data_IF_654365848887
#
_entry.id   IF_654365848887
#
_cell.length_a   1.000
_cell.length_b   1.000
_cell.length_c   1.000
_cell.angle_alpha   90.00
_cell.angle_beta   90.00
_cell.angle_gamma   90.00
#
_symmetry.space_group_name_H-M   'P 1'
#
loop_
_entity.id
_entity.type
_entity.pdbx_description
1 polymer ?
#
# COMPACT_ATOMS: atom_id res chain seq x y z
N UNK A 1 -53.61 3.03 -45.40
CA UNK A 1 -55.37 2.75 -44.67
C UNK A 1 -54.56 4.02 -43.37
N UNK A 2 -55.51 5.16 -43.45
CA UNK A 2 -54.75 5.91 -42.20
C UNK A 2 -56.15 5.03 -40.93
N UNK A 3 -55.20 5.89 -39.72
CA UNK A 3 -56.06 6.63 -38.52
C UNK A 3 -54.95 6.97 -37.75
N UNK A 4 -54.50 8.15 -37.52
CA UNK A 4 -54.85 9.06 -36.65
C UNK A 4 -54.51 8.60 -35.10
N UNK A 5 -54.01 9.42 -34.13
CA UNK A 5 -53.69 10.66 -33.24
C UNK A 5 -54.35 11.06 -32.36
N UNK A 6 -54.56 10.68 -31.08
CA UNK A 6 -55.02 11.63 -30.02
C UNK A 6 -54.55 11.88 -28.89
N UNK A 7 -54.01 13.24 -29.08
CA UNK A 7 -53.74 14.08 -28.27
C UNK A 7 -54.93 14.40 -27.21
N UNK A 8 -54.41 14.27 -25.62
CA UNK A 8 -55.41 15.11 -24.62
C UNK A 8 -54.72 15.94 -23.86
N UNK A 9 -54.79 17.03 -24.07
CA UNK A 9 -54.14 18.01 -23.28
C UNK A 9 -55.42 18.45 -22.08
N UNK A 10 -54.84 18.06 -20.51
CA UNK A 10 -55.56 18.63 -19.92
C UNK A 10 -54.61 19.36 -18.80
N UNK A 11 -54.81 20.58 -18.83
CA UNK A 11 -54.81 21.93 -18.55
C UNK A 11 -55.79 22.19 -16.71
N UNK A 12 -55.11 22.55 -15.76
CA UNK A 12 -56.30 22.84 -14.49
C UNK A 12 -55.25 22.52 -12.78
N UNK A 13 -54.85 23.33 -12.54
CA UNK A 13 -55.33 24.49 -11.66
C UNK A 13 -54.02 25.04 -10.88
N UNK A 14 -53.51 26.00 -11.32
CA UNK A 14 -52.45 26.78 -9.89
C UNK A 14 -53.28 27.18 -8.80
N UNK A 15 -52.68 26.69 -7.17
CA UNK A 15 -53.12 27.32 -6.09
C UNK A 15 -52.43 27.75 -5.30
N UNK A 16 -52.34 28.83 -4.96
CA UNK A 16 -51.15 29.74 -4.14
C UNK A 16 -52.05 29.44 -2.82
N UNK A 17 -50.69 29.40 -2.25
CA UNK A 17 -51.04 29.20 -0.93
C UNK A 17 -49.84 30.11 -0.32
N UNK A 18 -50.09 31.12 0.31
CA UNK A 18 -49.45 32.17 0.89
C UNK A 18 -49.16 31.54 2.23
N UNK A 19 -48.02 31.49 2.79
CA UNK A 19 -47.58 31.32 4.34
C UNK A 19 -46.79 32.78 4.89
N UNK A 20 -47.38 32.77 5.24
CA UNK A 20 -47.39 34.01 6.70
C UNK A 20 -46.24 34.06 6.96
N UNK A 21 -44.83 34.85 6.44
CA UNK A 21 -43.43 34.59 8.03
C UNK A 21 -44.34 35.08 8.80
N UNK A 22 -44.29 33.84 10.56
CA UNK A 22 -44.48 35.16 11.86
C UNK A 22 -42.66 34.96 12.08
N UNK A 23 -42.62 36.32 12.24
CA UNK A 23 -41.17 36.81 12.54
C UNK A 23 -41.46 36.43 14.20
N UNK A 24 -40.64 35.40 15.22
CA UNK A 24 -40.34 35.63 16.43
C UNK A 24 -39.27 35.52 16.50
N UNK A 25 -39.02 37.11 17.13
CA UNK A 25 -37.29 37.93 17.08
C UNK A 25 -37.46 36.89 19.36
N UNK A 26 -36.82 36.66 18.96
CA UNK A 26 -36.19 35.89 20.68
C UNK A 26 -34.99 37.03 20.96
N UNK A 27 -35.58 37.52 21.92
CA UNK A 27 -34.71 38.36 22.65
C UNK A 27 -33.56 37.48 23.45
N UNK A 28 -32.52 37.18 23.40
CA UNK A 28 -31.39 37.04 24.36
C UNK A 28 -31.60 37.99 25.32
N UNK A 29 -31.19 37.00 26.66
CA UNK A 29 -31.08 38.30 28.10
C UNK A 29 -29.42 38.77 27.60
N UNK A 30 -29.23 40.31 28.23
CA UNK A 30 -28.15 40.21 27.74
C UNK A 30 -27.41 39.84 29.38
N UNK A 31 -25.91 39.48 28.98
CA UNK A 31 -25.29 39.40 30.10
C UNK A 31 -25.01 40.15 30.55
N UNK A 32 -25.16 40.57 31.62
CA UNK A 32 -24.11 41.48 32.80
C UNK A 32 -22.97 41.06 32.85
N UNK A 33 -21.92 42.35 32.44
CA UNK A 33 -20.60 42.13 32.14
C UNK A 33 -19.92 42.11 34.05
N UNK A 34 -19.51 41.36 34.51
CA UNK A 34 -18.80 41.39 35.69
C UNK A 34 -17.82 42.57 35.92
N UNK A 35 -17.29 43.11 36.91
CA UNK A 35 -16.31 43.82 36.75
C UNK A 35 -15.58 43.53 36.20
N UNK A 36 -14.44 44.81 35.35
CA UNK A 36 -13.40 44.53 34.82
C UNK A 36 -11.88 45.14 36.06
N UNK A 37 -11.43 43.43 36.49
CA UNK A 37 -10.38 43.75 37.18
C UNK A 37 -9.56 44.10 36.68
N UNK A 38 -8.87 45.49 36.40
CA UNK A 38 -7.84 46.05 35.28
C UNK A 38 -6.50 45.76 36.61
N UNK A 39 -5.63 44.49 35.81
CA UNK A 39 -4.69 44.69 36.57
C UNK A 39 -3.68 45.72 35.90
N UNK A 40 -3.02 45.99 37.26
CA UNK A 40 -1.59 47.10 36.50
C UNK A 40 -0.79 46.19 35.39
N UNK A 41 -0.75 46.85 34.32
CA UNK A 41 0.74 46.98 33.29
C UNK A 41 1.96 46.74 34.18
N UNK A 42 2.31 45.29 34.20
CA UNK A 42 3.81 44.83 34.61
C UNK A 42 4.14 44.78 32.94
N UNK A 43 4.92 45.61 32.75
CA UNK A 43 5.86 45.41 31.56
C UNK A 43 6.30 44.24 31.31
N UNK A 44 5.98 43.08 30.47
CA UNK A 44 6.13 41.70 29.94
C UNK A 44 7.73 41.95 29.92
N UNK A 45 8.51 41.14 30.51
CA UNK A 45 9.62 40.79 30.25
C UNK A 45 10.46 40.59 28.95
N UNK A 46 11.53 41.34 28.72
CA UNK A 46 11.67 42.03 27.17
C UNK A 46 12.31 40.21 26.50
N UNK A 47 11.50 39.87 25.60
CA UNK A 47 11.49 38.94 24.49
C UNK A 47 13.25 38.95 24.22
N UNK A 48 14.01 37.85 24.34
CA UNK A 48 15.21 38.21 23.97
C UNK A 48 14.98 37.89 22.02
N UNK A 49 15.55 38.85 21.77
CA UNK A 49 15.47 39.11 20.69
C UNK A 49 16.60 37.70 19.57
N UNK A 50 15.75 37.12 19.02
CA UNK A 50 16.59 35.71 18.43
C UNK A 50 17.35 36.19 16.85
N UNK A 51 17.39 37.63 16.65
CA UNK A 51 18.23 38.20 15.86
C UNK A 51 19.86 38.58 16.41
N UNK A 52 20.72 38.08 16.70
CA UNK A 52 21.36 38.44 16.64
C UNK A 52 22.27 37.90 15.58
N UNK A 53 22.89 39.32 14.55
CA UNK A 53 23.63 38.44 13.16
C UNK A 53 24.91 38.59 13.99
N UNK A 54 25.64 37.07 13.91
CA UNK A 54 27.00 37.13 13.66
C UNK A 54 27.53 35.63 13.95
N UNK A 55 27.49 34.60 12.80
CA UNK A 55 27.51 33.22 11.93
C UNK A 55 28.49 32.44 13.06
N UNK A 56 28.05 31.80 13.98
CA UNK A 56 28.89 30.34 14.21
C UNK A 56 27.75 29.42 14.91
N UNK A 57 27.33 28.45 14.13
CA UNK A 57 26.24 27.51 15.26
C UNK A 57 27.04 26.78 15.65
N UNK A 58 27.11 27.28 16.92
CA UNK A 58 27.37 26.34 17.87
C UNK A 58 26.73 25.31 18.22
N UNK A 59 26.55 23.95 18.23
CA UNK A 59 25.38 23.01 17.94
C UNK A 59 25.68 22.44 19.38
N UNK A 60 25.90 22.97 20.40
CA UNK A 60 25.37 22.32 21.75
C UNK A 60 24.89 22.69 22.36
N UNK A 61 24.54 23.41 22.56
CA UNK A 61 23.54 24.46 23.96
C UNK A 61 21.85 24.64 23.93
N UNK A 62 21.15 24.55 21.93
CA UNK A 62 20.25 24.82 22.23
C UNK A 62 18.92 24.42 23.02
N UNK A 63 19.02 23.36 23.56
CA UNK A 63 17.88 22.51 24.42
C UNK A 63 18.33 22.70 25.91
N UNK A 64 18.38 23.65 26.72
CA UNK A 64 18.03 23.17 28.25
C UNK A 64 16.90 22.65 28.10
N UNK A 65 17.30 21.51 28.57
CA UNK A 65 16.67 20.10 29.01
C UNK A 65 16.11 20.48 30.27
N UNK A 66 15.80 21.35 30.93
CA UNK A 66 14.70 21.77 32.15
C UNK A 66 13.80 23.06 31.45
N UNK A 67 13.75 23.39 30.15
CA UNK A 67 12.90 24.50 29.95
C UNK A 67 11.61 23.39 29.51
N UNK A 68 11.69 22.37 29.36
CA UNK A 68 10.38 21.69 28.92
C UNK A 68 9.67 20.41 29.98
N UNK A 69 8.17 21.24 29.96
CA UNK A 69 7.36 20.15 31.08
C UNK A 69 7.66 18.89 30.43
N UNK A 70 8.02 17.71 31.43
CA UNK A 70 7.56 16.36 31.33
C UNK A 70 6.48 15.92 31.98
N UNK A 71 5.76 15.05 31.58
CA UNK A 71 4.96 14.30 32.30
C UNK A 71 5.70 13.64 33.16
N UNK A 72 5.04 13.30 34.34
CA UNK A 72 5.97 12.84 35.66
C UNK A 72 6.05 11.14 35.33
N UNK A 73 5.57 10.83 34.43
CA UNK A 73 5.83 9.29 33.98
C UNK A 73 6.97 9.31 33.25
N UNK A 74 7.41 10.19 32.79
CA UNK A 74 8.67 10.60 31.55
C UNK A 74 10.11 10.99 32.56
N UNK A 75 9.63 11.19 33.78
CA UNK A 75 10.99 11.67 35.07
C UNK A 75 11.87 10.59 34.91
N UNK A 76 13.39 10.92 34.16
CA UNK A 76 14.44 10.24 34.52
C UNK A 76 14.57 9.57 33.18
N UNK A 77 13.51 9.65 32.28
CA UNK A 77 14.09 8.18 30.78
C UNK A 77 13.85 9.92 29.93
N UNK A 78 15.04 9.41 28.54
CA UNK A 78 14.86 10.20 27.49
C UNK A 78 14.13 9.65 26.52
N UNK A 79 12.86 10.19 26.19
CA UNK A 79 11.90 9.90 25.06
C UNK A 79 12.78 9.09 23.53
N UNK A 80 12.14 8.51 23.25
CA UNK A 80 12.59 8.00 22.23
C UNK A 80 11.66 8.84 20.79
N UNK A 81 12.15 9.27 19.98
CA UNK A 81 11.41 10.20 19.15
C UNK A 81 11.43 9.48 17.59
N UNK A 82 10.51 9.34 16.79
CA UNK A 82 9.98 8.74 15.86
C UNK A 82 9.45 9.98 15.16
N UNK A 83 10.15 10.11 14.03
CA UNK A 83 9.35 10.82 12.88
C UNK A 83 8.59 10.20 11.61
N UNK A 84 7.01 10.59 11.46
CA UNK A 84 6.30 10.56 10.61
C UNK A 84 5.95 11.09 9.78
N UNK A 85 6.53 10.99 8.36
CA UNK A 85 6.54 11.31 6.93
C UNK A 85 5.09 11.28 6.41
N UNK A 86 3.82 11.87 6.47
CA UNK A 86 2.91 11.67 5.49
C UNK A 86 2.18 12.79 4.94
N UNK A 87 1.26 12.68 3.75
CA UNK A 87 1.08 13.78 3.06
C UNK A 87 -0.29 14.02 3.31
N UNK A 88 -0.59 14.94 4.34
CA UNK A 88 -0.99 15.21 5.13
C UNK A 88 -2.07 15.90 4.03
N UNK A 89 -0.96 17.51 4.03
CA UNK A 89 -1.60 18.30 2.63
C UNK A 89 -1.73 17.89 1.42
N UNK A 90 -1.18 16.80 0.58
CA UNK A 90 -1.59 16.86 -0.53
C UNK A 90 -2.69 17.15 -1.48
N UNK A 91 -2.12 17.47 -2.79
CA UNK A 91 -3.09 18.11 -3.67
C UNK A 91 -4.37 16.94 -4.02
N UNK A 92 -3.97 15.66 -4.05
CA UNK A 92 -4.71 14.54 -3.88
C UNK A 92 -5.94 13.90 -2.76
N UNK A 93 -7.11 14.68 -3.10
CA UNK A 93 -7.97 13.47 -1.87
C UNK A 93 -8.07 12.57 -1.02
N UNK A 94 -7.31 11.50 -1.90
CA UNK A 94 -6.83 10.10 -1.48
C UNK A 94 -6.10 10.20 -0.99
N UNK A 95 -5.13 10.66 -1.43
CA UNK A 95 -3.95 10.59 -0.36
C UNK A 95 -3.83 11.06 0.79
N UNK A 96 -4.76 12.06 0.95
CA UNK A 96 -4.74 12.83 2.46
C UNK A 96 -5.86 11.75 3.33
N UNK A 97 -6.48 10.89 2.68
CA UNK A 97 -7.37 10.24 3.70
C UNK A 97 -6.37 8.56 3.79
N UNK A 98 -5.49 8.51 3.22
CA UNK A 98 -4.74 7.36 3.53
C UNK A 98 -3.64 8.09 4.26
N UNK A 99 -3.27 9.62 3.92
CA UNK A 99 -2.35 9.59 4.97
C UNK A 99 -2.76 9.65 6.58
N UNK A 100 -4.11 10.40 6.89
CA UNK A 100 -5.01 10.36 8.01
C UNK A 100 -5.25 9.03 8.74
N UNK A 101 -5.29 8.04 7.82
CA UNK A 101 -5.78 6.33 8.30
C UNK A 101 -4.38 5.59 8.54
N UNK A 102 -3.43 5.93 8.11
CA UNK A 102 -1.77 5.65 8.22
C UNK A 102 -1.34 6.49 9.51
N UNK A 103 -1.55 7.86 9.84
CA UNK A 103 -1.70 8.25 11.24
C UNK A 103 -2.23 7.70 12.37
N UNK A 104 -3.83 6.93 11.97
CA UNK A 104 -4.14 6.76 12.94
C UNK A 104 -4.08 5.52 13.69
N UNK A 105 -3.31 4.25 12.56
CA UNK A 105 -2.80 3.76 12.65
C UNK A 105 -1.87 3.69 13.51
N UNK A 106 -0.80 4.47 12.91
CA UNK A 106 0.90 4.74 13.96
C UNK A 106 0.17 4.87 15.19
N UNK A 107 -1.15 5.94 15.59
CA UNK A 107 -1.27 6.27 16.89
C UNK A 107 -1.76 5.02 17.63
N UNK A 108 -2.63 4.14 16.80
CA UNK A 108 -2.84 2.91 17.65
C UNK A 108 -1.75 1.92 17.63
N UNK A 109 -0.78 1.60 17.41
CA UNK A 109 0.41 1.28 17.27
C UNK A 109 1.14 1.71 18.29
N UNK A 110 1.18 2.80 18.82
CA UNK A 110 1.58 3.48 20.04
C UNK A 110 1.34 2.81 21.26
N UNK A 111 -0.38 3.33 20.68
CA UNK A 111 -1.47 2.33 22.40
C UNK A 111 -1.20 1.38 22.70
N UNK A 112 -0.88 0.20 21.29
CA UNK A 112 -0.79 -1.17 21.45
C UNK A 112 0.82 -1.51 22.04
N UNK A 113 1.83 -0.66 22.06
CA UNK A 113 3.24 -0.97 22.45
C UNK A 113 3.80 -0.63 23.66
N UNK A 114 2.29 0.10 24.19
CA UNK A 114 2.66 0.77 25.61
C UNK A 114 3.44 1.22 26.22
N UNK A 115 4.50 1.40 25.26
CA UNK A 115 5.57 2.92 25.66
C UNK A 115 5.46 3.51 26.21
N UNK A 116 5.58 4.58 27.20
CA UNK A 116 5.13 5.83 27.65
C UNK A 116 6.41 6.71 26.76
N UNK A 117 7.79 6.22 27.02
CA UNK A 117 8.42 7.34 26.29
C UNK A 117 8.45 7.22 24.88
N UNK A 118 7.84 6.55 23.96
CA UNK A 118 7.72 6.25 22.63
C UNK A 118 7.01 8.17 21.73
N UNK A 119 8.18 8.66 21.63
CA UNK A 119 7.03 9.85 20.91
C UNK A 119 6.88 9.93 19.71
N UNK A 120 5.94 9.90 19.04
CA UNK A 120 5.63 9.88 17.61
C UNK A 120 5.72 11.61 16.60
N UNK A 121 6.24 11.96 15.87
CA UNK A 121 6.08 13.41 15.48
C UNK A 121 5.79 13.38 13.77
N UNK A 122 4.37 13.67 13.99
CA UNK A 122 3.91 13.89 12.48
C UNK A 122 4.70 15.19 11.70
N UNK A 123 5.09 14.91 10.51
CA UNK A 123 5.41 15.44 9.48
C UNK A 123 4.83 15.53 8.06
N UNK A 124 4.17 16.59 7.45
CA UNK A 124 3.50 17.21 6.24
C UNK A 124 4.32 16.94 5.22
N UNK A 125 4.79 15.69 4.18
CA UNK A 125 5.57 15.74 2.98
C UNK A 125 4.24 16.75 1.89
N UNK A 126 3.31 17.08 2.12
CA UNK A 126 2.50 17.33 1.18
C UNK A 126 2.10 16.67 -0.15
N UNK A 127 3.11 15.35 -0.50
CA UNK A 127 2.73 14.62 -1.10
C UNK A 127 4.27 14.63 -2.52
N UNK A 128 5.05 15.83 -1.80
CA UNK A 128 5.97 16.42 -2.75
C UNK A 128 7.25 16.48 -2.66
N UNK A 129 8.08 16.57 -3.34
CA UNK A 129 9.80 16.08 -3.41
C UNK A 129 10.14 17.29 -2.17
N UNK A 130 10.45 18.41 -2.28
CA UNK A 130 10.56 18.93 -1.72
C UNK A 130 9.85 19.22 -0.19
N UNK A 131 8.87 19.16 -0.17
CA UNK A 131 8.02 18.54 0.90
C UNK A 131 8.36 17.58 2.04
N UNK A 132 8.92 16.57 1.31
CA UNK A 132 9.26 15.64 1.60
C UNK A 132 10.70 15.75 2.53
N UNK A 133 11.76 16.13 2.07
CA UNK A 133 13.26 16.65 1.94
C UNK A 133 12.62 17.44 3.69
N UNK A 134 11.53 18.53 3.10
CA UNK A 134 11.67 19.65 4.38
C UNK A 134 11.20 19.42 5.84
N UNK A 135 10.07 18.25 6.15
CA UNK A 135 9.78 17.27 6.40
C UNK A 135 10.76 16.14 7.60
N UNK A 136 11.51 15.77 6.62
CA UNK A 136 12.69 15.37 7.02
C UNK A 136 14.01 15.53 8.17
N UNK A 137 14.16 16.98 7.50
CA UNK A 137 15.31 18.03 8.11
C UNK A 137 14.27 18.38 9.74
N UNK A 138 12.88 18.33 9.31
CA UNK A 138 11.97 18.89 10.15
C UNK A 138 12.53 18.25 11.21
N UNK A 139 11.78 16.61 11.24
CA UNK A 139 11.88 15.59 12.01
C UNK A 139 13.25 15.30 12.57
N UNK A 140 13.80 15.76 11.99
CA UNK A 140 15.39 15.70 12.25
C UNK A 140 16.26 16.70 13.69
N UNK A 141 15.71 17.59 13.44
CA UNK A 141 15.72 18.95 14.13
C UNK A 141 15.04 19.28 15.37
N UNK A 142 13.85 18.25 15.72
CA UNK A 142 12.89 17.88 16.39
C UNK A 142 13.54 16.73 17.28
N UNK A 143 14.85 15.95 16.77
CA UNK A 143 15.66 14.87 17.65
C UNK A 143 14.71 13.39 17.09
N UNK A 144 14.59 13.17 15.74
CA UNK A 144 13.98 12.36 15.34
C UNK A 144 15.19 10.88 15.53
N UNK A 145 15.34 10.07 16.07
CA UNK A 145 16.09 8.55 15.55
C UNK A 145 16.00 7.96 14.65
N UNK A 146 14.55 7.51 14.06
CA UNK A 146 14.70 7.29 13.09
C UNK A 146 13.07 7.46 12.63
N UNK A 147 12.69 8.07 10.80
CA UNK A 147 12.32 8.35 10.13
C UNK A 147 11.12 6.93 9.69
N UNK A 148 10.30 6.91 9.55
CA UNK A 148 8.73 5.90 9.19
C UNK A 148 8.23 6.93 8.18
N UNK A 149 7.64 6.18 7.26
CA UNK A 149 7.28 7.01 5.72
C UNK A 149 9.07 8.06 4.80
N UNK A 150 8.56 8.65 3.80
CA UNK A 150 7.31 8.77 3.66
C UNK A 150 6.43 7.52 2.25
N UNK A 151 5.37 8.16 1.84
CA UNK A 151 4.88 7.21 1.00
C UNK A 151 5.31 7.17 -0.72
N UNK A 152 5.08 8.11 -1.20
CA UNK A 152 5.56 8.36 -2.73
C UNK A 152 6.77 8.04 -3.27
N UNK A 153 7.64 7.69 -3.87
CA UNK A 153 8.47 7.46 -4.81
C UNK A 153 10.04 9.11 -4.61
N UNK A 154 9.13 9.58 -5.08
CA UNK A 154 9.85 11.27 -5.13
C UNK A 154 9.97 11.15 -4.13
N UNK A 155 9.01 11.59 -3.13
CA UNK A 155 9.38 11.68 -2.14
C UNK A 155 10.21 10.82 -0.69
N UNK A 156 10.25 10.13 -0.93
CA UNK A 156 11.08 8.52 -0.80
C UNK A 156 12.69 9.08 -1.11
N UNK A 157 12.75 9.57 -2.44
CA UNK A 157 14.18 9.44 -3.07
C UNK A 157 14.64 10.84 -2.38
N UNK A 158 13.70 11.89 -1.87
CA UNK A 158 14.16 13.53 -1.44
C UNK A 158 14.02 13.53 0.04
N UNK A 159 13.56 12.16 0.84
CA UNK A 159 14.31 12.53 2.54
C UNK A 159 14.98 11.29 2.37
N UNK A 160 15.48 10.77 1.58
CA UNK A 160 16.75 9.92 1.83
C UNK A 160 17.92 10.45 1.79
N UNK A 161 17.89 11.47 0.90
CA UNK A 161 19.19 11.97 0.76
C UNK A 161 19.35 13.06 2.11
N UNK A 162 18.27 13.39 3.12
CA UNK A 162 18.60 13.61 4.11
C UNK A 162 18.60 12.93 5.08
N UNK A 163 18.10 11.94 5.63
CA UNK A 163 18.63 11.02 6.19
C UNK A 163 19.60 10.53 5.97
N UNK A 164 20.27 10.07 5.27
CA UNK A 164 21.42 9.40 5.17
C UNK A 164 22.80 10.20 5.36
N UNK A 165 22.48 11.57 4.98
CA UNK A 165 23.61 12.70 5.29
C UNK A 165 23.48 12.56 6.96
N UNK A 166 22.26 12.94 7.54
CA UNK A 166 22.47 12.23 8.84
C UNK A 166 22.54 11.23 9.71
N UNK A 167 22.83 10.19 9.06
CA UNK A 167 23.34 8.79 8.81
C UNK A 167 21.68 8.39 9.97
N UNK A 168 20.56 8.81 10.07
CA UNK A 168 19.58 8.62 10.53
C UNK A 168 18.72 7.44 9.82
N UNK A 169 18.51 6.05 10.38
CA UNK A 169 17.25 4.66 9.38
C UNK A 169 16.22 5.48 8.72
N UNK A 170 15.52 5.18 8.07
CA UNK A 170 14.04 5.24 7.54
C UNK A 170 13.55 4.00 6.73
N UNK A 171 12.20 3.85 7.48
CA UNK A 171 11.51 2.98 7.21
C UNK A 171 10.20 3.17 6.22
N UNK A 172 10.54 3.80 4.59
CA UNK A 172 9.63 4.29 3.87
C UNK A 172 8.96 3.19 3.69
N UNK A 173 7.42 3.57 2.70
CA UNK A 173 6.17 2.69 2.15
C UNK A 173 5.60 3.15 1.04
N UNK A 174 7.26 3.62 0.23
CA UNK A 174 6.98 2.98 -1.48
C UNK A 174 7.23 1.63 -1.34
N UNK A 175 6.96 1.50 -2.67
CA UNK A 175 6.96 -0.11 -3.58
C UNK A 175 8.14 0.04 -5.05
N UNK A 176 8.39 1.06 -4.50
CA UNK A 176 10.03 1.65 -5.89
C UNK A 176 11.08 1.36 -5.12
N UNK A 177 11.66 0.13 -5.54
CA UNK A 177 13.13 -0.50 -4.89
C UNK A 177 14.09 0.81 -4.95
N UNK A 178 13.98 1.59 -6.36
CA UNK A 178 15.47 2.50 -6.34
C UNK A 178 15.60 3.21 -5.43
N UNK A 179 15.23 3.70 -3.99
CA UNK A 179 15.81 4.47 -3.17
C UNK A 179 16.08 3.36 -1.39
N UNK A 180 15.70 1.94 -2.03
CA UNK A 180 16.61 1.08 -0.87
C UNK A 180 18.10 0.73 -0.24
N UNK A 181 18.12 0.61 0.52
CA UNK A 181 19.60 0.91 0.85
C UNK A 181 20.49 1.91 1.54
N UNK A 182 21.50 2.01 2.28
CA UNK A 182 22.16 2.82 3.05
C UNK A 182 21.26 3.49 3.77
N UNK A 183 20.40 2.71 4.98
CA UNK A 183 19.98 2.96 5.71
C UNK A 183 17.94 3.31 5.53
N UNK A 184 17.73 3.22 4.27
CA UNK A 184 16.84 3.18 3.94
C UNK A 184 16.02 1.54 3.65
N UNK A 185 15.04 1.59 4.33
CA UNK A 185 14.14 -0.08 4.35
C UNK A 185 12.75 0.70 3.82
N UNK A 186 12.27 -0.31 3.00
CA UNK A 186 10.87 -0.41 2.22
C UNK A 186 10.28 -1.15 2.60
N UNK A 187 9.33 -0.92 3.68
CA UNK A 187 8.13 -1.65 4.40
C UNK A 187 7.02 -1.42 3.40
N UNK A 188 6.43 -2.04 2.67
CA UNK A 188 5.45 -2.15 1.55
C UNK A 188 4.98 -3.63 1.09
N UNK A 189 4.12 -3.66 -0.36
CA UNK A 189 3.56 -4.33 -0.81
C UNK A 189 4.25 -4.78 -2.45
N UNK A 190 5.28 -4.87 -2.50
CA UNK A 190 5.64 -5.10 -3.84
C UNK A 190 4.88 -6.39 -5.01
N UNK A 191 4.45 -6.09 -6.02
CA UNK A 191 4.34 -7.03 -6.48
C UNK A 191 4.71 -8.07 -7.00
N UNK A 192 5.99 -7.71 -6.81
CA UNK A 192 6.88 -9.02 -7.72
C UNK A 192 6.84 -10.23 -6.55
N UNK A 193 6.77 -9.59 -5.20
CA UNK A 193 6.43 -11.16 -4.28
C UNK A 193 4.99 -11.54 -4.28
N UNK A 194 4.05 -11.01 -4.80
CA UNK A 194 3.16 -11.62 -4.72
C UNK A 194 3.36 -13.10 -5.88
N UNK A 195 3.58 -11.92 -6.95
CA UNK A 195 4.14 -12.91 -8.49
C UNK A 195 4.77 -13.94 -8.26
N UNK A 196 5.83 -14.08 -7.59
CA UNK A 196 6.75 -14.92 -7.09
C UNK A 196 6.20 -15.77 -5.82
N UNK A 197 5.31 -15.40 -5.39
CA UNK A 197 3.99 -16.88 -4.46
C UNK A 197 3.57 -17.62 -4.95
N UNK A 198 2.54 -16.61 -5.92
CA UNK A 198 1.21 -17.67 -7.03
C UNK A 198 1.79 -18.26 -7.79
N UNK A 199 3.16 -18.12 -8.46
CA UNK A 199 4.32 -18.76 -9.29
C UNK A 199 4.42 -19.93 -8.67
N UNK A 200 5.26 -19.99 -7.77
CA UNK A 200 5.60 -20.97 -6.78
C UNK A 200 4.98 -21.82 -6.73
N UNK A 201 3.47 -21.42 -6.20
CA UNK A 201 2.25 -22.15 -6.07
C UNK A 201 1.88 -23.29 -7.37
N UNK A 202 1.75 -22.27 -8.04
CA UNK A 202 0.94 -22.49 -9.25
C UNK A 202 2.09 -24.17 -10.02
N UNK A 203 3.66 -23.81 -9.76
CA UNK A 203 4.49 -24.78 -10.58
C UNK A 203 4.34 -25.99 -9.34
N UNK A 204 4.14 -25.79 -7.87
CA UNK A 204 4.56 -27.09 -7.04
C UNK A 204 3.32 -27.79 -7.52
N UNK A 205 1.85 -27.19 -8.65
CA UNK A 205 0.52 -28.32 -8.91
C UNK A 205 0.83 -28.52 -10.16
N UNK A 206 2.31 -28.39 -10.71
CA UNK A 206 2.66 -28.77 -11.28
C UNK A 206 2.04 -27.91 -13.02
N UNK A 207 1.62 -26.46 -13.13
CA UNK A 207 1.58 -25.82 -14.13
C UNK A 207 2.77 -24.84 -14.39
N UNK A 208 3.34 -25.64 -15.36
CA UNK A 208 4.09 -25.03 -16.31
C UNK A 208 4.25 -24.45 -17.60
N UNK A 209 3.33 -24.22 -18.21
CA UNK A 209 2.91 -23.34 -19.27
C UNK A 209 1.77 -22.41 -19.11
N UNK A 210 2.31 -21.42 -19.11
CA UNK A 210 1.78 -19.48 -18.97
C UNK A 210 1.38 -19.11 -20.25
N UNK A 211 0.26 -18.45 -19.92
CA UNK A 211 -0.44 -17.09 -20.56
C UNK A 211 -0.32 -15.72 -19.84
N UNK A 212 -0.42 -15.04 -20.78
CA UNK A 212 -0.29 -13.55 -19.95
C UNK A 212 -1.24 -12.54 -20.43
N UNK A 213 -1.92 -11.69 -19.69
CA UNK A 213 -3.28 -10.90 -20.47
C UNK A 213 -3.02 -9.50 -19.35
N UNK A 214 -1.82 -8.83 -20.08
CA UNK A 214 -1.84 -7.48 -18.92
C UNK A 214 -1.77 -6.63 -19.41
N UNK A 215 -2.44 -5.49 -18.77
CA UNK A 215 -2.39 -4.15 -19.17
C UNK A 215 -1.23 -3.53 -19.48
N UNK A 216 -1.16 -2.66 -20.07
CA UNK A 216 -0.50 -2.05 -21.45
C UNK A 216 -0.20 -0.67 -20.59
N UNK A 217 0.40 -0.63 -19.04
CA UNK A 217 1.37 0.32 -18.31
C UNK A 217 1.88 -0.17 -17.36
N UNK A 218 3.01 0.77 -16.58
CA UNK A 218 3.93 0.52 -15.95
C UNK A 218 3.69 -0.82 -14.76
N UNK A 219 2.65 -0.33 -14.57
CA UNK A 219 2.17 -2.27 -13.35
C UNK A 219 1.96 -2.98 -13.89
N UNK A 220 1.45 -3.34 -15.13
CA UNK A 220 1.34 -4.20 -16.03
C UNK A 220 2.82 -4.52 -16.58
N UNK A 221 3.99 -3.50 -17.16
CA UNK A 221 5.00 -4.01 -17.59
C UNK A 221 6.18 -4.63 -15.95
N UNK A 222 6.01 -4.40 -15.13
CA UNK A 222 6.67 -4.56 -13.79
C UNK A 222 6.13 -6.11 -13.51
N UNK A 223 4.67 -6.29 -13.69
CA UNK A 223 3.97 -7.31 -13.24
C UNK A 223 4.37 -8.64 -14.31
N UNK A 224 4.47 -8.48 -15.17
CA UNK A 224 4.97 -9.33 -16.40
C UNK A 224 6.35 -9.81 -16.53
N UNK A 225 6.96 -8.54 -16.26
CA UNK A 225 8.43 -8.58 -16.32
C UNK A 225 8.36 -10.06 -14.63
N UNK A 226 8.29 -9.79 -13.46
CA UNK A 226 8.74 -10.27 -12.61
C UNK A 226 8.35 -11.87 -12.88
N UNK A 227 6.76 -12.04 -13.40
CA UNK A 227 6.18 -13.48 -13.67
C UNK A 227 7.15 -13.56 -14.87
N UNK A 228 8.04 -13.54 -15.63
CA UNK A 228 8.66 -13.90 -16.70
C UNK A 228 9.72 -14.35 -15.95
N UNK A 229 10.87 -13.85 -15.02
CA UNK A 229 11.73 -14.09 -14.46
C UNK A 229 11.40 -15.05 -13.28
N UNK A 230 10.24 -15.40 -12.71
CA UNK A 230 9.87 -16.63 -11.88
C UNK A 230 9.66 -17.49 -12.75
N UNK A 231 8.82 -17.45 -13.40
CA UNK A 231 8.56 -18.63 -14.49
C UNK A 231 9.79 -19.41 -15.16
N UNK A 232 10.47 -18.96 -16.15
CA UNK A 232 11.92 -19.35 -15.80
C UNK A 232 12.72 -19.43 -15.33
N UNK A 233 12.99 -18.91 -14.03
CA UNK A 233 13.54 -19.41 -13.32
C UNK A 233 13.65 -21.02 -12.39
N UNK A 234 12.14 -21.11 -12.75
CA UNK A 234 11.90 -23.04 -12.23
C UNK A 234 11.62 -23.39 -13.11
N UNK A 235 12.23 -23.52 -14.47
CA UNK A 235 11.67 -24.00 -15.41
C UNK A 235 10.49 -23.93 -16.00
N UNK A 236 9.77 -23.23 -16.04
CA UNK A 236 8.34 -22.78 -16.70
C UNK A 236 8.50 -22.45 -18.30
N UNK A 237 7.18 -22.19 -18.96
CA UNK A 237 7.09 -21.57 -19.81
C UNK A 237 6.16 -20.36 -20.14
N UNK A 238 6.47 -19.26 -20.70
CA UNK A 238 5.07 -18.11 -20.98
C UNK A 238 4.85 -18.73 -22.80
N UNK A 239 3.70 -19.24 -23.22
CA UNK A 239 3.60 -19.64 -24.53
C UNK A 239 2.85 -18.47 -25.11
N UNK A 240 2.01 -17.48 -24.54
CA UNK A 240 1.90 -16.43 -25.27
C UNK A 240 1.61 -15.44 -24.17
N UNK A 241 2.14 -14.01 -24.49
CA UNK A 241 1.51 -13.23 -23.48
C UNK A 241 0.65 -11.67 -24.99
N UNK A 242 -0.54 -11.44 -23.93
CA UNK A 242 -0.80 -10.20 -24.61
C UNK A 242 -0.98 -8.95 -24.00
N UNK A 243 -1.15 -8.00 -24.81
CA UNK A 243 -1.52 -7.11 -24.04
C UNK A 243 -2.83 -5.69 -24.71
N UNK A 244 -3.02 -4.93 -23.69
CA UNK A 244 -4.12 -3.90 -23.76
C UNK A 244 -4.04 -3.33 -23.04
N UNK A 245 -4.98 -2.06 -23.59
CA UNK A 245 -5.18 -0.55 -22.72
C UNK A 245 -6.64 -1.14 -21.95
N UNK A 246 -5.94 0.13 -20.88
CA UNK A 246 -7.24 0.01 -19.88
C UNK A 246 -8.47 0.01 -20.42
N UNK A 247 -8.89 0.25 -21.43
CA UNK A 247 -9.99 0.19 -21.69
C UNK A 247 -11.41 -1.05 -22.21
N UNK A 248 -12.32 -1.16 -21.95
CA UNK A 248 -13.50 -2.31 -22.63
C UNK A 248 -13.23 -2.77 -23.50
N UNK A 249 -13.57 -1.89 -24.58
CA UNK A 249 -13.41 -2.30 -26.32
C UNK A 249 -12.12 -3.03 -26.53
N UNK A 250 -11.06 -2.43 -25.94
CA UNK A 250 -9.41 -2.52 -25.97
C UNK A 250 -9.31 -4.21 -25.76
N UNK A 251 -9.52 -4.27 -24.51
CA UNK A 251 -9.49 -5.62 -24.03
C UNK A 251 -9.95 -6.98 -25.48
N UNK A 252 -10.95 -6.56 -26.36
CA UNK A 252 -11.56 -7.90 -26.84
C UNK A 252 -10.64 -8.40 -27.73
N UNK A 253 -9.83 -7.99 -27.94
CA UNK A 253 -8.81 -8.42 -29.53
C UNK A 253 -7.93 -9.25 -28.96
N UNK A 254 -7.29 -8.60 -27.90
CA UNK A 254 -5.89 -9.46 -26.84
C UNK A 254 -6.28 -10.85 -26.86
N UNK A 255 -7.62 -10.74 -25.55
CA UNK A 255 -8.11 -11.81 -25.05
C UNK A 255 -8.80 -12.55 -26.29
N UNK A 256 -9.11 -12.60 -26.95
CA UNK A 256 -9.25 -13.52 -28.74
C UNK A 256 -8.20 -13.77 -29.04
N UNK A 257 -6.93 -13.23 -29.03
CA UNK A 257 -6.01 -13.71 -29.46
C UNK A 257 -5.11 -14.65 -28.68
N UNK A 258 -5.03 -13.98 -27.04
CA UNK A 258 -4.48 -15.31 -25.98
C UNK A 258 -5.50 -16.51 -26.48
N UNK A 259 -7.24 -16.58 -26.13
CA UNK A 259 -8.04 -17.72 -26.03
C UNK A 259 -7.54 -18.89 -27.44
N UNK A 260 -6.98 -18.08 -28.14
CA UNK A 260 -6.48 -19.51 -29.80
C UNK A 260 -5.14 -20.69 -29.05
N UNK A 261 -4.24 -19.62 -28.20
CA UNK A 261 -3.21 -20.26 -27.55
C UNK A 261 -3.71 -21.34 -26.28
N UNK A 262 -4.58 -21.49 -25.67
CA UNK A 262 -5.36 -22.21 -24.83
C UNK A 262 -5.48 -23.58 -25.20
N UNK A 263 -6.02 -24.00 -26.94
CA UNK A 263 -6.04 -25.44 -26.88
C UNK A 263 -5.41 -25.64 -28.36
N UNK A 264 -4.39 -24.57 -29.28
CA UNK A 264 -3.59 -24.83 -30.24
C UNK A 264 -2.21 -25.76 -29.92
N UNK A 265 -2.15 -26.81 -30.59
CA UNK A 265 -0.66 -27.43 -30.58
C UNK A 265 0.06 -26.12 -32.16
N UNK A 266 0.75 -25.76 -31.52
CA UNK A 266 1.65 -24.61 -32.43
C UNK A 266 2.52 -25.18 -32.73
N UNK A 267 2.84 -25.25 -34.27
CA UNK A 267 4.06 -25.34 -34.48
C UNK A 267 5.17 -24.88 -34.37
N UNK A 268 6.53 -25.46 -34.37
CA UNK A 268 7.59 -25.20 -33.70
C UNK A 268 8.17 -23.70 -34.71
N UNK A 269 7.45 -24.00 -35.64
CA UNK A 269 8.15 -22.83 -36.72
C UNK A 269 7.81 -20.97 -36.42
N UNK A 270 6.18 -20.82 -35.27
CA UNK A 270 5.84 -20.17 -35.07
C UNK A 270 6.31 -19.31 -34.04
N UNK A 271 7.56 -20.14 -32.64
CA UNK A 271 7.85 -20.10 -31.85
C UNK A 271 8.49 -18.38 -31.57
N UNK A 272 9.28 -18.51 -32.95
CA UNK A 272 10.44 -17.19 -33.01
C UNK A 272 9.62 -15.86 -32.99
N UNK A 273 8.51 -15.71 -32.32
CA UNK A 273 8.24 -14.29 -32.85
C UNK A 273 8.21 -13.33 -31.25
N UNK A 274 7.57 -13.97 -30.40
CA UNK A 274 7.63 -13.09 -29.16
C UNK A 274 8.17 -13.46 -27.93
N UNK A 275 9.42 -12.91 -28.37
CA UNK A 275 10.00 -12.89 -26.84
C UNK A 275 9.97 -11.19 -26.60
N UNK A 276 9.39 -10.48 -25.73
CA UNK A 276 9.19 -9.24 -25.04
C UNK A 276 10.78 -8.86 -24.99
N UNK A 277 11.22 -7.30 -25.28
CA UNK A 277 12.13 -6.74 -25.75
C UNK A 277 13.46 -7.49 -24.91
N UNK A 278 13.61 -8.73 -24.67
CA UNK A 278 14.87 -9.67 -23.68
C UNK A 278 15.16 -10.60 -24.79
N UNK A 279 15.80 -10.45 -26.02
CA UNK A 279 16.34 -11.56 -26.90
C UNK A 279 16.90 -12.74 -26.42
N UNK A 280 16.65 -13.07 -25.12
CA UNK A 280 17.02 -14.46 -24.86
C UNK A 280 16.48 -15.70 -25.49
N UNK A 281 16.73 -16.20 -26.39
CA UNK A 281 15.93 -17.93 -26.54
C UNK A 281 15.61 -18.43 -25.49
N UNK A 282 13.99 -18.51 -25.57
CA UNK A 282 13.02 -19.78 -24.98
C UNK A 282 14.05 -20.94 -24.87
N UNK A 283 14.62 -21.56 -24.15
CA UNK A 283 14.73 -22.95 -24.09
C UNK A 283 13.53 -23.78 -24.01
N UNK A 284 13.51 -24.22 -25.15
CA UNK A 284 12.09 -25.27 -25.29
C UNK A 284 12.64 -26.61 -25.36
N UNK A 285 12.28 -27.47 -24.41
CA UNK A 285 12.38 -28.87 -24.30
C UNK A 285 11.55 -29.06 -26.16
N UNK A 286 13.15 -29.88 -26.52
CA UNK A 286 13.13 -30.21 -28.25
C UNK A 286 12.29 -31.28 -28.70
N UNK A 287 11.50 -32.27 -27.69
CA UNK A 287 11.18 -33.74 -27.96
C UNK A 287 9.78 -33.92 -28.64
N UNK A 288 9.03 -32.51 -28.93
CA UNK A 288 7.68 -33.09 -28.96
C UNK A 288 7.38 -32.40 -30.43
N UNK A 289 7.85 -31.25 -30.74
CA UNK A 289 7.51 -30.67 -32.63
C UNK A 289 5.73 -30.15 -32.01
N UNK A 290 5.47 -29.57 -30.79
CA UNK A 290 4.04 -29.48 -30.67
C UNK A 290 4.38 -28.41 -29.13
N UNK A 291 3.58 -27.42 -29.20
CA UNK A 291 3.17 -26.68 -27.98
C UNK A 291 2.30 -27.16 -27.77
N UNK A 292 1.88 -27.68 -26.15
CA UNK A 292 0.53 -27.82 -25.67
C UNK A 292 -0.37 -26.15 -25.36
N UNK A 293 -1.28 -26.08 -25.13
CA UNK A 293 -1.38 -24.68 -25.15
C UNK A 293 -1.18 -24.51 -23.11
N UNK A 294 -1.34 -23.29 -23.05
CA UNK A 294 -1.10 -22.86 -21.64
C UNK A 294 -1.78 -23.25 -20.56
N UNK A 295 -1.93 -23.31 -19.38
CA UNK A 295 -2.54 -24.35 -18.20
C UNK A 295 -2.66 -23.74 -16.78
N UNK A 296 -2.24 -22.29 -16.90
CA UNK A 296 -2.67 -21.13 -16.84
C UNK A 296 -2.52 -19.56 -17.20
N UNK A 297 -3.14 -18.62 -16.53
CA UNK A 297 -2.86 -17.43 -17.40
C UNK A 297 -2.71 -16.39 -16.54
N UNK A 298 -1.83 -15.36 -16.36
CA UNK A 298 -1.81 -14.42 -15.15
C UNK A 298 -2.77 -13.16 -15.71
N UNK A 299 -3.31 -12.62 -15.06
CA UNK A 299 -4.69 -11.35 -15.45
C UNK A 299 -4.39 -10.34 -13.74
N UNK A 300 -3.18 -9.56 -14.00
CA UNK A 300 -2.73 -8.51 -13.18
C UNK A 300 -3.68 -7.20 -13.31
N UNK A 301 -5.02 -7.75 -13.20
CA UNK A 301 -6.11 -6.31 -13.19
C UNK A 301 -7.05 -6.45 -12.47
N UNK A 302 -7.78 -5.18 -11.92
CA UNK A 302 -7.94 -5.32 -10.92
C UNK A 302 -9.95 -4.25 -11.18
N UNK A 303 -10.96 -4.40 -9.86
CA UNK A 303 -11.90 -3.64 -9.88
C UNK A 303 -12.88 -3.77 -11.33
N UNK A 304 -13.03 -2.60 -11.99
CA UNK A 304 -13.94 -2.84 -12.77
C UNK A 304 -13.77 -3.37 -14.60
N UNK A 305 -12.40 -3.05 -14.42
CA UNK A 305 -11.67 -3.55 -15.61
C UNK A 305 -11.39 -4.71 -15.51
N UNK A 306 -11.19 -5.80 -14.02
CA UNK A 306 -11.13 -6.82 -14.06
C UNK A 306 -12.53 -7.97 -14.57
N UNK A 307 -13.52 -7.32 -14.09
CA UNK A 307 -14.59 -7.69 -13.88
C UNK A 307 -15.24 -7.67 -15.51
N UNK A 308 -14.98 -6.47 -16.50
CA UNK A 308 -15.06 -6.59 -17.65
C UNK A 308 -13.78 -7.68 -18.51
N UNK A 309 -12.97 -7.98 -18.42
CA UNK A 309 -11.54 -8.87 -18.65
C UNK A 309 -12.00 -10.59 -18.92
N UNK A 310 -12.10 -10.69 -17.32
CA UNK A 310 -12.41 -12.16 -16.89
C UNK A 310 -13.30 -12.81 -17.65
N UNK A 311 -14.70 -12.54 -18.01
CA UNK A 311 -15.30 -13.27 -19.09
C UNK A 311 -15.32 -12.92 -20.34
N UNK A 312 -13.91 -12.42 -20.84
CA UNK A 312 -13.59 -12.63 -21.91
C UNK A 312 -13.20 -13.97 -22.52
N UNK A 313 -12.80 -14.56 -21.67
CA UNK A 313 -11.56 -15.69 -21.54
C UNK A 313 -12.93 -17.01 -21.74
N UNK A 314 -14.17 -16.80 -21.02
CA UNK A 314 -14.45 -18.33 -21.17
C UNK A 314 -15.88 -17.75 -22.80
N UNK A 315 -16.13 -16.34 -22.68
CA UNK A 315 -16.54 -16.03 -23.90
C UNK A 315 -15.88 -16.16 -25.61
N UNK A 316 -14.58 -16.43 -25.72
CA UNK A 316 -13.80 -16.91 -26.85
C UNK A 316 -13.48 -18.06 -26.31
N UNK A 317 -14.01 -19.29 -25.08
CA UNK A 317 -13.91 -20.51 -25.63
C UNK A 317 -12.86 -21.41 -24.92
N UNK A 318 -11.66 -20.48 -24.02
CA UNK A 318 -11.08 -20.79 -22.88
C UNK A 318 -12.09 -21.56 -21.93
N UNK A 319 -11.89 -22.98 -21.42
CA UNK A 319 -12.16 -23.72 -20.28
C UNK A 319 -11.17 -23.36 -18.79
N UNK A 320 -12.10 -22.38 -18.46
CA UNK A 320 -11.55 -22.19 -17.06
C UNK A 320 -11.99 -23.03 -16.10
N UNK A 321 -12.48 -24.23 -16.00
CA UNK A 321 -11.70 -25.24 -15.20
C UNK A 321 -11.09 -26.19 -15.57
N UNK A 322 -9.79 -26.20 -16.65
CA UNK A 322 -8.83 -26.71 -16.50
C UNK A 322 -7.83 -25.49 -16.87
N UNK A 323 -7.96 -24.14 -17.19
CA UNK A 323 -6.88 -23.05 -17.24
C UNK A 323 -7.43 -22.63 -16.27
N UNK A 324 -5.90 -22.69 -15.35
CA UNK A 324 -6.07 -21.68 -13.78
C UNK A 324 -5.90 -20.26 -14.29
N UNK A 325 -6.75 -19.41 -13.59
CA UNK A 325 -6.13 -18.27 -13.54
C UNK A 325 -5.73 -17.42 -12.37
N UNK A 326 -4.45 -17.02 -12.65
CA UNK A 326 -3.70 -16.39 -11.80
C UNK A 326 -3.82 -14.73 -11.19
N UNK A 327 -3.90 -14.15 -10.43
CA UNK A 327 -4.22 -12.74 -10.24
C UNK A 327 -3.15 -12.30 -8.87
N UNK A 328 -3.86 -11.26 -8.53
CA UNK A 328 -2.46 -10.07 -7.63
C UNK A 328 -4.36 -9.79 -6.50
N UNK A 329 -2.59 -9.31 -5.50
CA UNK A 329 -3.26 -9.20 -3.96
C UNK A 329 -5.30 -7.93 -3.65
N UNK A 330 -4.76 -7.25 -5.01
CA UNK A 330 -6.35 -6.99 -5.27
C UNK A 330 -7.50 -7.89 -5.76
N UNK A 331 -7.18 -9.00 -5.63
CA UNK A 331 -8.49 -9.63 -5.83
C UNK A 331 -8.96 -10.47 -4.92
N UNK A 332 -8.63 -9.43 -3.45
CA UNK A 332 -9.26 -10.02 -2.19
C UNK A 332 -9.93 -9.19 -2.45
N UNK A 333 -10.96 -9.03 -2.52
CA UNK A 333 -12.28 -8.54 -2.60
C UNK A 333 -13.72 -9.43 -2.70
N UNK A 334 -14.15 -9.34 -1.81
CA UNK A 334 -15.75 -10.49 -1.51
C UNK A 334 -16.50 -10.45 -2.75
N UNK A 335 -16.48 -9.01 -3.71
CA UNK A 335 -17.17 -8.66 -4.74
C UNK A 335 -16.91 -9.90 -5.82
N UNK A 336 -15.95 -10.28 -6.13
CA UNK A 336 -15.46 -11.03 -6.94
C UNK A 336 -15.75 -12.38 -6.72
N UNK A 337 -16.22 -13.20 -5.97
CA UNK A 337 -16.65 -14.30 -5.30
C UNK A 337 -18.16 -14.37 -6.21
N UNK A 338 -19.06 -13.03 -6.67
CA UNK A 338 -19.93 -12.66 -7.49
C UNK A 338 -19.48 -13.19 -9.17
N UNK A 339 -18.57 -13.49 -9.58
CA UNK A 339 -18.06 -13.01 -11.18
C UNK A 339 -17.67 -14.70 -11.30
N UNK A 340 -18.54 -15.14 -11.90
CA UNK A 340 -18.22 -16.88 -12.24
C UNK A 340 -16.78 -17.26 -13.10
N UNK A 341 -16.13 -16.17 -14.15
CA UNK A 341 -15.32 -16.36 -14.53
C UNK A 341 -14.30 -16.40 -14.13
N UNK A 342 -13.86 -15.92 -12.18
CA UNK A 342 -12.66 -15.48 -11.79
C UNK A 342 -13.05 -17.27 -10.64
N UNK A 343 -13.47 -17.90 -10.76
CA UNK A 343 -13.80 -18.72 -9.50
C UNK A 343 -12.87 -20.11 -9.89
N UNK A 344 -12.39 -20.27 -8.65
CA UNK A 344 -11.05 -20.98 -8.87
C UNK A 344 -10.00 -20.25 -8.93
N UNK A 345 -10.02 -19.05 -9.22
CA UNK A 345 -8.62 -18.12 -9.60
C UNK A 345 -8.11 -17.85 -8.18
N UNK A 346 -6.59 -18.08 -8.51
CA UNK A 346 -5.65 -18.12 -7.14
C UNK A 346 -5.05 -17.14 -7.59
N UNK A 347 -4.59 -16.59 -6.18
CA UNK A 347 -3.86 -15.04 -5.77
C UNK A 347 -2.60 -15.04 -4.42
N UNK A 348 -1.49 -14.13 -4.49
CA UNK A 348 -0.98 -14.64 -2.88
C UNK A 348 -1.51 -12.91 -2.08
N UNK A 349 -1.91 -13.33 -1.43
CA UNK A 349 -1.96 -12.21 -0.63
C UNK A 349 -1.93 -12.50 0.97
N UNK A 350 -1.57 -11.66 2.08
CA UNK A 350 -1.92 -11.64 3.79
C UNK A 350 -2.85 -12.58 3.56
N UNK A 351 -2.61 -13.03 4.74
CA UNK A 351 -3.69 -13.96 5.16
C UNK A 351 -4.72 -13.10 5.68
N UNK A 352 -6.27 -13.42 5.51
CA UNK A 352 -7.43 -12.51 5.73
C UNK A 352 -7.57 -12.66 7.23
N UNK A 353 -7.32 -14.03 7.72
CA UNK A 353 -7.58 -14.38 9.45
C UNK A 353 -6.25 -13.55 10.27
N UNK A 354 -5.08 -13.47 9.71
CA UNK A 354 -4.13 -12.32 10.61
C UNK A 354 -5.09 -11.04 10.89
N UNK A 355 -5.20 -10.38 8.89
CA UNK A 355 -5.61 -8.61 9.23
C UNK A 355 -7.07 -8.51 9.53
N UNK A 356 -7.55 -10.01 9.58
CA UNK A 356 -9.00 -9.04 9.78
C UNK A 356 -8.72 -9.09 12.19
N UNK A 357 -7.90 -9.33 12.44
CA UNK A 357 -7.54 -9.09 14.03
C UNK A 357 -6.79 -7.06 14.07
N UNK A 358 -6.06 -7.25 12.82
CA UNK A 358 -6.11 -5.41 12.80
C UNK A 358 -7.11 -4.33 12.68
N UNK A 359 -7.70 -5.14 11.41
CA UNK A 359 -8.93 -4.65 10.60
C UNK A 359 -10.15 -4.05 11.88
N UNK A 360 -10.35 -5.09 12.54
CA UNK A 360 -11.31 -5.13 13.40
C UNK A 360 -10.91 -3.62 14.85
N UNK A 361 -9.86 -4.14 15.36
CA UNK A 361 -9.00 -3.35 16.62
C UNK A 361 -8.84 -1.61 15.90
N UNK A 362 -8.22 -1.74 14.66
CA UNK A 362 -8.79 -0.20 13.86
C UNK A 362 -10.14 0.25 14.03
N UNK A 363 -10.99 -0.51 13.15
CA UNK A 363 -12.48 -0.18 13.25
C UNK A 363 -13.07 0.37 14.80
N UNK A 364 -12.77 -0.66 15.93
CA UNK A 364 -13.29 -0.29 16.53
C UNK A 364 -12.57 1.07 17.40
N UNK A 365 -11.51 1.21 17.19
CA UNK A 365 -10.93 2.72 17.64
C UNK A 365 -11.59 3.87 17.09
N UNK A 366 -11.80 3.80 16.00
CA UNK A 366 -11.60 4.88 14.89
C UNK A 366 -12.93 5.13 13.94
N UNK A 367 -14.28 4.02 13.88
CA UNK A 367 -15.05 3.48 13.38
C UNK A 367 -15.56 3.43 12.15
N UNK A 368 -14.63 3.08 11.36
CA UNK A 368 -14.22 2.50 10.11
C UNK A 368 -13.21 1.36 9.39
N UNK A 369 -13.37 0.74 8.59
CA UNK A 369 -12.62 -0.17 8.27
C UNK A 369 -11.05 0.73 7.44
N UNK A 370 -9.82 0.01 7.91
CA UNK A 370 -8.56 1.02 7.33
C UNK A 370 -8.39 1.10 6.17
N UNK A 371 -7.61 1.62 5.06
CA UNK A 371 -7.35 1.47 3.89
C UNK A 371 -5.98 0.40 4.01
N UNK A 372 -5.80 -0.07 3.05
CA UNK A 372 -5.29 -1.24 2.97
C UNK A 372 -3.79 -0.96 3.56
N UNK A 373 -2.60 0.29 3.13
CA UNK A 373 -1.67 0.71 3.84
C UNK A 373 -1.57 1.30 4.63
N UNK A 374 -2.91 1.75 5.84
CA UNK A 374 -2.41 1.85 6.91
C UNK A 374 -2.25 0.97 7.93
N UNK A 375 -2.18 -0.26 7.59
CA UNK A 375 -1.25 -1.72 8.45
C UNK A 375 0.16 -1.17 8.07
N UNK A 376 0.64 -1.04 7.07
CA UNK A 376 2.58 -0.29 6.98
C UNK A 376 3.03 0.25 7.77
N UNK A 377 1.61 1.77 8.19
CA UNK A 377 2.28 2.52 9.34
C UNK A 377 2.26 1.68 10.68
N UNK A 378 1.47 1.50 10.85
CA UNK A 378 0.97 0.23 12.38
C UNK A 378 2.26 -0.86 12.26
N UNK A 379 2.98 -1.35 11.41
CA UNK A 379 3.80 -2.36 11.33
C UNK A 379 5.32 -1.28 11.77
N UNK A 380 5.46 -0.47 10.75
CA UNK A 380 6.88 0.61 11.01
C UNK A 380 6.62 0.92 12.56
N UNK A 381 5.79 2.04 13.18
CA UNK A 381 5.51 2.01 14.49
C UNK A 381 5.95 0.99 15.27
N UNK A 382 5.33 -0.08 15.49
CA UNK A 382 4.92 -0.92 16.54
C UNK A 382 6.66 -1.99 16.16
N UNK A 383 7.06 -1.90 15.34
CA UNK A 383 8.29 -2.39 14.82
C UNK A 383 9.31 -1.40 15.93
N UNK A 384 9.80 -0.35 15.39
CA UNK A 384 10.17 1.11 16.04
C UNK A 384 10.47 0.40 17.81
N UNK A 385 9.41 0.72 17.75
CA UNK A 385 8.36 0.54 19.62
C UNK A 385 9.66 -0.16 20.23
N UNK A 386 9.04 -1.60 19.82
CA UNK A 386 9.64 -2.92 19.83
C UNK A 386 11.44 -2.69 20.18
N UNK A 387 11.77 -2.38 19.22
CA UNK A 387 13.54 -2.05 19.05
C UNK A 387 14.10 -1.06 19.89
N UNK A 388 12.93 0.26 20.38
CA UNK A 388 13.37 1.37 21.69
C UNK A 388 13.16 0.48 22.64
N UNK A 389 11.95 -0.14 23.25
CA UNK A 389 12.03 -0.70 24.31
C UNK A 389 13.31 -1.53 24.55
N UNK A 390 13.96 -2.35 23.42
CA UNK A 390 14.76 -3.90 24.11
C UNK A 390 16.00 -3.79 23.91
N UNK A 391 16.48 -2.30 23.14
CA UNK A 391 17.72 -2.14 22.06
C UNK A 391 18.76 -0.69 23.30
N UNK A 392 19.52 -0.68 23.34
CA UNK A 392 20.12 0.85 24.29
C UNK A 392 20.16 1.47 23.02
N UNK A 393 20.12 2.68 23.75
CA UNK A 393 19.98 4.07 22.45
C UNK A 393 20.48 4.08 21.33
N UNK A 394 22.25 3.64 21.10
CA UNK A 394 23.13 3.89 20.20
C UNK A 394 22.82 2.24 19.04
N UNK A 395 21.93 1.17 19.81
CA UNK A 395 21.84 0.35 18.79
C UNK A 395 20.49 0.21 18.10
N UNK A 396 19.10 0.63 19.07
CA UNK A 396 18.40 0.11 19.02
C UNK A 396 17.56 0.03 17.22
N UNK A 397 18.06 1.47 16.26
CA UNK A 397 18.34 1.70 15.15
C UNK A 397 19.13 1.38 14.11
N UNK A 398 20.10 0.04 14.29
CA UNK A 398 20.89 0.06 13.42
C UNK A 398 20.63 -0.81 12.31
N UNK A 399 20.80 -0.57 11.48
CA UNK A 399 20.87 -2.23 9.74
C UNK A 399 20.56 -3.55 10.91
N UNK A 400 21.75 -3.60 11.36
CA UNK A 400 21.50 -4.60 12.26
C UNK A 400 20.17 -5.65 13.03
N UNK A 401 19.76 -4.27 14.09
CA UNK A 401 18.54 -4.02 14.61
C UNK A 401 17.55 -4.23 13.96
N UNK A 402 17.21 -3.74 12.90
CA UNK A 402 16.17 -3.53 11.82
C UNK A 402 15.95 -4.54 10.56
N UNK A 403 16.70 -5.18 10.28
CA UNK A 403 17.06 -6.60 9.48
C UNK A 403 17.54 -8.04 10.13
N UNK A 404 16.28 -8.28 10.86
CA UNK A 404 16.49 -9.32 11.73
C UNK A 404 16.21 -10.53 11.17
N UNK A 405 17.30 -11.37 10.90
CA UNK A 405 16.81 -12.47 9.58
C UNK A 405 14.99 -13.40 10.25
N UNK A 406 14.56 -13.43 11.52
CA UNK A 406 14.32 -14.24 11.84
C UNK A 406 12.63 -13.38 11.18
N UNK A 407 12.74 -12.34 11.07
CA UNK A 407 11.71 -11.18 10.87
C UNK A 407 10.83 -10.54 11.96
N UNK A 408 9.37 -9.94 11.54
CA UNK A 408 8.77 -9.44 12.38
C UNK A 408 7.01 -10.34 12.31
N UNK A 409 6.53 -10.00 13.51
CA UNK A 409 4.87 -10.51 12.62
C UNK A 409 3.98 -9.26 13.10
N UNK A 410 3.61 -8.53 12.19
CA UNK A 410 2.98 -7.37 12.28
C UNK A 410 1.42 -7.87 11.58
N UNK A 411 0.54 -6.81 11.51
CA UNK A 411 -0.96 -6.77 11.22
C UNK A 411 -1.46 -7.60 9.49
N UNK A 412 -0.28 -7.32 8.70
CA UNK A 412 -0.35 -7.99 7.33
C UNK A 412 0.75 -9.87 7.59
N UNK A 413 0.69 -10.51 8.97
CA UNK A 413 1.09 -11.95 9.04
C UNK A 413 3.37 -11.25 9.21
N UNK A 414 3.79 -12.17 9.14
CA UNK A 414 5.14 -11.96 8.70
C UNK A 414 5.79 -11.36 7.49
N UNK A 415 6.79 -10.26 8.11
CA UNK A 415 7.49 -9.73 7.16
C UNK A 415 8.82 -9.87 7.91
N UNK A 416 9.89 -9.37 6.60
CA UNK A 416 11.43 -8.79 7.39
C UNK A 416 11.91 -7.81 6.13
N UNK A 417 12.55 -6.72 7.15
CA UNK A 417 13.49 -5.97 6.57
C UNK A 417 15.05 -6.46 5.97
N UNK A 418 15.09 -6.47 4.87
CA UNK A 418 16.66 -7.12 4.38
C UNK A 418 17.70 -5.92 4.73
N UNK A 419 19.14 -6.48 4.65
CA UNK A 419 20.00 -5.42 4.80
C UNK A 419 20.44 -4.64 3.41
N UNK A 420 19.68 -4.70 2.31
CA UNK A 420 19.49 -4.14 1.17
C UNK A 420 18.20 -3.19 1.04
N UNK A 421 17.85 -2.77 2.07
CA UNK A 421 16.63 -1.98 2.65
C UNK A 421 15.45 -2.26 1.65
N UNK A 422 15.25 -3.84 1.04
CA UNK A 422 13.91 -4.67 0.28
C UNK A 422 13.40 -5.23 1.41
N UNK A 423 12.00 -5.47 1.42
CA UNK A 423 11.69 -6.49 2.25
C UNK A 423 10.87 -7.75 1.74
N UNK A 424 10.45 -8.66 2.64
CA UNK A 424 10.26 -9.83 2.24
C UNK A 424 8.63 -10.16 2.91
N UNK A 425 7.74 -10.88 2.60
CA UNK A 425 6.47 -11.46 3.30
C UNK A 425 6.16 -12.38 3.13
N UNK A 426 5.63 -13.08 4.36
CA UNK A 426 5.07 -14.47 4.30
C UNK A 426 3.61 -13.86 3.73
N UNK A 427 3.16 -15.03 1.95
CA UNK A 427 2.18 -14.80 1.75
C UNK A 427 1.31 -15.91 1.70
N UNK A 428 0.18 -15.81 2.17
CA UNK A 428 -0.80 -17.58 1.42
C UNK A 428 -1.34 -17.12 0.01
N UNK A 429 -1.86 -18.31 -0.38
CA UNK A 429 -2.62 -18.44 -1.28
C UNK A 429 -4.16 -18.55 -1.43
N UNK A 430 -4.49 -17.91 -1.73
CA UNK A 430 -6.43 -17.60 -1.71
C UNK A 430 -6.80 -18.32 -3.17
N UNK A 431 -7.83 -18.67 -3.14
CA UNK A 431 -8.81 -19.26 -4.09
C UNK A 431 -10.13 -18.17 -3.74
N UNK A 432 -10.45 -18.05 -5.19
CA UNK A 432 -12.05 -17.45 -5.10
C UNK A 432 -12.71 -18.39 -5.29
N UNK A 433 -13.90 -18.91 -4.69
CA UNK A 433 -14.83 -19.24 -4.21
C UNK A 433 -16.29 -18.68 -4.26
N UNK A 434 -17.53 -19.71 -4.62
CA UNK A 434 -18.79 -19.19 -4.99
C UNK A 434 -19.22 -18.57 -3.22
N UNK A 435 -18.42 -19.63 -2.28
CA UNK A 435 -19.11 -18.93 -0.89
C UNK A 435 -18.24 -17.55 0.07
N UNK A 436 -17.31 -17.29 -0.74
CA UNK A 436 -15.94 -16.49 -0.41
C UNK A 436 -14.29 -16.87 -0.68
N UNK A 437 -13.53 -15.86 -0.24
CA UNK A 437 -12.41 -16.22 -0.63
C UNK A 437 -11.63 -17.20 0.25
N UNK A 438 -11.14 -18.30 0.08
CA UNK A 438 -10.54 -19.50 0.81
C UNK A 438 -9.00 -19.09 1.14
N UNK A 439 -8.04 -18.91 2.01
CA UNK A 439 -6.64 -19.84 1.92
C UNK A 439 -6.74 -21.15 1.49
N UNK A 440 -6.29 -21.33 0.75
CA UNK A 440 -5.43 -22.95 0.04
C UNK A 440 -4.32 -22.95 0.38
N UNK A 441 -3.44 -21.91 0.62
CA UNK A 441 -2.18 -22.53 0.99
C UNK A 441 -1.68 -21.61 2.18
N UNK A 442 -1.36 -21.66 2.89
CA UNK A 442 -0.73 -20.77 4.19
C UNK A 442 0.23 -20.12 4.36
N UNK A 443 0.17 -19.23 4.76
CA UNK A 443 1.38 -18.15 4.85
C UNK A 443 2.39 -18.61 5.90
N UNK A 444 3.50 -18.72 5.83
CA UNK A 444 4.94 -19.31 6.46
C UNK A 444 4.79 -18.45 7.86
N UNK A 445 5.15 -19.25 8.82
CA UNK A 445 5.24 -18.39 10.35
C UNK A 445 6.81 -18.15 10.04
N UNK A 446 7.44 -18.85 9.93
CA UNK A 446 9.28 -17.96 9.62
C UNK A 446 9.73 -17.90 8.61
N UNK A 447 10.94 -17.42 8.70
CA UNK A 447 11.74 -17.69 7.08
C UNK A 447 12.75 -18.14 7.63
N UNK A 448 13.16 -19.05 8.69
CA UNK A 448 13.56 -20.22 9.10
C UNK A 448 12.97 -21.40 8.01
N UNK A 449 14.25 -22.03 7.35
CA UNK A 449 13.64 -23.39 6.92
C UNK A 449 13.39 -24.22 8.57
N UNK A 450 11.94 -24.64 8.19
CA UNK A 450 11.61 -25.60 8.80
C UNK A 450 12.24 -27.16 9.30
N UNK A 451 12.90 -27.18 10.65
CA UNK A 451 13.72 -28.48 10.38
C UNK A 451 12.90 -29.34 10.61
#
# INVERSE_FOLDING_TARGET
MRVTMNIVLRAGLAASLAIFFAACSSSSPARTAGPVISQPDQPLPDRPSIYEEDGVFQEADRYDRRAFVRPEHMDGDEPVRVGLLLPFSADNEAARRIASAMFDAAQLAVFDAGDQNFLLIPKDTRGEAEGAAAAARSALADGAEIILGPLFAESVEAAAIVTRAAKTPMIAFSSDLTAAGDGVFLLSFPPELEIARVTEYAMAQELIRFGVLAPMTAYGDRVSGAFAEEVFARGGVIVHEERYEQEPDAMLAPAKRLAQYSKEIIPLEMRHGYAGNNTQPVKTSAEAGYTQGYQAVLMPEQGTLLRALAPLLPYYNVDINRVKILGVSSWNNPRLTREPALRGGWFAAPDPTITASFEKHFADAFGSAPPRLASLAYDATLLSARLAATSRRRERFTTESIADPNGYFGADGLFRLNADGTVERGLAILEIQPGGIQVIDPAPRSFSPGY
#
